data_IF_381441362293
#
_entry.id   IF_381441362293
#
_cell.length_a   1.000
_cell.length_b   1.000
_cell.length_c   1.000
_cell.angle_alpha   90.00
_cell.angle_beta   90.00
_cell.angle_gamma   90.00
#
_symmetry.space_group_name_H-M   'P 1'
#
loop_
_entity.id
_entity.type
_entity.pdbx_description
1 polymer ?
#
# COMPACT_ATOMS: atom_id res chain seq x y z
N UNK A 1 14.22 8.80 9.18
CA UNK A 1 14.65 7.49 8.62
C UNK A 1 14.14 7.48 7.37
N UNK A 2 14.67 7.62 6.45
CA UNK A 2 14.03 7.76 4.92
C UNK A 2 14.23 6.31 4.60
N UNK A 3 13.01 5.16 4.01
CA UNK A 3 13.01 3.89 3.40
C UNK A 3 12.55 3.73 2.48
N UNK A 4 13.18 3.48 1.40
CA UNK A 4 12.77 3.43 0.22
C UNK A 4 12.43 1.60 -0.38
N UNK A 5 11.96 1.40 -1.71
CA UNK A 5 11.53 -0.19 -2.05
C UNK A 5 11.24 0.01 -3.30
N UNK A 6 11.88 -0.18 -4.40
CA UNK A 6 11.74 -0.29 -5.77
C UNK A 6 11.36 -1.85 -6.23
N UNK A 7 10.42 -1.58 -7.00
CA UNK A 7 9.45 -2.59 -7.94
C UNK A 7 9.45 -2.55 -9.16
N UNK A 8 9.32 -4.01 -9.49
CA UNK A 8 9.29 -4.02 -11.40
C UNK A 8 8.08 -4.60 -11.63
N UNK A 9 7.46 -3.99 -12.40
CA UNK A 9 6.20 -4.72 -12.73
C UNK A 9 6.12 -4.59 -14.45
N UNK A 10 5.99 -5.96 -14.75
CA UNK A 10 6.04 -6.72 -16.47
C UNK A 10 4.35 -6.50 -16.75
N UNK A 11 4.31 -5.42 -17.91
CA UNK A 11 2.85 -5.12 -18.67
C UNK A 11 2.12 -6.17 -19.42
N UNK A 12 1.16 -6.79 -18.65
CA UNK A 12 0.57 -8.04 -19.72
C UNK A 12 -0.36 -7.24 -20.71
N UNK A 13 -0.82 -7.88 -21.84
CA UNK A 13 -1.87 -7.57 -22.72
C UNK A 13 -2.79 -6.56 -22.66
N UNK A 14 -3.30 -6.66 -21.74
CA UNK A 14 -4.44 -6.20 -20.90
C UNK A 14 -4.36 -5.34 -19.96
N UNK A 15 -3.06 -4.85 -19.62
CA UNK A 15 -2.80 -3.29 -18.98
C UNK A 15 -2.31 -2.01 -20.00
N UNK A 16 -2.72 -0.98 -19.38
CA UNK A 16 -2.39 0.60 -19.76
C UNK A 16 -1.35 0.95 -18.83
N UNK A 17 -0.39 1.82 -19.06
CA UNK A 17 0.49 2.45 -18.68
C UNK A 17 0.34 2.81 -17.20
N UNK A 18 -1.09 3.62 -16.94
CA UNK A 18 -1.62 4.01 -15.87
C UNK A 18 -2.29 2.24 -14.82
N UNK A 19 -2.48 1.57 -15.59
CA UNK A 19 -3.07 0.32 -14.94
C UNK A 19 -1.62 -0.33 -14.19
N UNK A 20 -0.37 -0.25 -14.74
CA UNK A 20 0.78 -1.02 -14.62
C UNK A 20 1.25 0.08 -13.46
N UNK A 21 1.12 1.05 -13.50
CA UNK A 21 2.09 2.33 -12.56
C UNK A 21 0.92 2.25 -10.82
N UNK A 22 -0.57 1.64 -10.80
CA UNK A 22 -1.29 1.43 -10.04
C UNK A 22 -0.79 -0.25 -9.49
N UNK A 23 -0.67 -1.12 -10.31
CA UNK A 23 -0.11 -2.34 -9.23
C UNK A 23 1.54 -2.24 -9.14
N UNK A 24 2.06 -1.45 -9.61
CA UNK A 24 3.61 -1.60 -9.43
C UNK A 24 3.60 -1.00 -8.31
N UNK A 25 2.49 0.46 -7.70
CA UNK A 25 3.03 1.19 -6.90
C UNK A 25 2.15 -0.11 -5.71
N UNK A 26 0.92 -0.47 -5.40
CA UNK A 26 0.65 -1.50 -4.57
C UNK A 26 1.81 -2.20 -3.95
N UNK A 27 2.49 -3.03 -5.38
CA UNK A 27 3.58 -4.05 -4.28
C UNK A 27 5.10 -3.25 -3.91
N UNK A 28 5.48 -1.83 -4.34
CA UNK A 28 6.24 -1.17 -3.59
C UNK A 28 5.87 -0.66 -2.63
N UNK A 29 4.80 -0.33 -2.18
CA UNK A 29 4.21 -0.01 -1.31
C UNK A 29 4.17 -0.73 0.05
N UNK A 30 3.67 -2.07 -0.55
CA UNK A 30 3.63 -3.24 0.08
C UNK A 30 4.99 -3.65 1.20
N UNK A 31 6.12 -3.79 -0.02
CA UNK A 31 7.52 -3.24 0.26
C UNK A 31 8.27 -2.71 1.63
N UNK A 32 8.34 -1.25 0.92
CA UNK A 32 8.09 -0.24 1.69
C UNK A 32 7.63 -0.13 3.22
N UNK A 33 6.53 -0.71 3.28
CA UNK A 33 5.70 -0.56 4.68
C UNK A 33 6.48 -1.45 5.41
N UNK A 34 6.32 -2.81 5.05
CA UNK A 34 7.00 -3.79 5.92
C UNK A 34 8.61 -3.76 6.55
N UNK A 35 9.55 -3.00 5.33
CA UNK A 35 10.31 -2.49 6.41
C UNK A 35 10.75 -1.38 6.82
N UNK A 36 9.43 -0.05 7.01
CA UNK A 36 9.48 0.57 8.11
C UNK A 36 8.65 0.02 9.20
N UNK A 37 7.84 -0.95 9.00
CA UNK A 37 7.47 -1.64 10.39
C UNK A 37 8.50 -2.24 10.84
N UNK A 38 9.58 -3.20 10.37
CA UNK A 38 10.89 -3.63 11.02
C UNK A 38 11.32 -2.35 11.69
N UNK A 39 11.69 -0.86 11.35
CA UNK A 39 12.27 -0.14 12.15
C UNK A 39 11.97 0.42 13.04
N UNK A 40 10.09 0.38 12.72
CA UNK A 40 9.46 0.79 13.88
C UNK A 40 9.86 -0.69 15.40
N UNK A 41 9.62 -1.49 14.91
CA UNK A 41 9.40 -2.44 16.04
C UNK A 41 10.70 -3.05 16.67
N UNK A 42 12.12 -2.15 15.78
CA UNK A 42 13.46 -2.25 16.39
C UNK A 42 13.89 -1.13 17.62
N UNK A 43 13.27 0.04 17.49
CA UNK A 43 13.34 1.14 18.13
C UNK A 43 11.99 0.67 19.54
N UNK A 44 12.64 0.73 20.12
CA UNK A 44 12.24 -0.07 21.85
C UNK A 44 11.05 0.68 22.48
N UNK A 45 10.75 1.54 21.92
CA UNK A 45 9.35 2.33 22.42
C UNK A 45 8.00 1.38 22.57
N UNK A 46 8.34 0.57 21.02
CA UNK A 46 6.72 -0.11 20.39
C UNK A 46 6.68 -1.30 21.51
N UNK A 47 7.42 -1.85 22.23
CA UNK A 47 7.13 -2.57 23.24
C UNK A 47 6.70 -2.32 24.38
N UNK A 48 6.54 -1.14 24.59
CA UNK A 48 5.50 -0.76 25.78
C UNK A 48 3.67 -1.15 25.51
N UNK A 49 3.54 -0.85 24.17
CA UNK A 49 2.47 -0.83 23.93
C UNK A 49 1.55 -2.15 23.83
N UNK A 50 2.27 -2.77 23.69
CA UNK A 50 1.29 -4.31 24.37
C UNK A 50 0.51 -5.06 22.50
N UNK A 51 1.57 -4.43 21.81
CA UNK A 51 0.02 -4.26 20.42
C UNK A 51 0.04 -5.93 19.72
N UNK A 52 -0.57 -6.53 19.33
CA UNK A 52 -0.64 -8.05 18.56
C UNK A 52 0.11 -7.37 17.54
N UNK A 53 0.55 -8.33 16.34
CA UNK A 53 1.20 -8.23 15.54
C UNK A 53 0.73 -7.76 14.25
N UNK A 54 -0.84 -7.95 14.05
CA UNK A 54 -1.75 -7.58 13.03
C UNK A 54 -2.33 -5.79 13.73
N UNK A 55 -2.41 -5.57 14.78
CA UNK A 55 -2.46 -4.27 15.57
C UNK A 55 -1.02 -3.50 14.81
N UNK A 56 0.08 -3.88 14.95
CA UNK A 56 1.20 -3.27 15.11
C UNK A 56 1.50 -2.75 13.39
N UNK A 57 0.92 -3.85 12.53
CA UNK A 57 1.04 -3.93 11.09
C UNK A 57 0.28 -2.57 10.76
N UNK A 58 -1.11 -2.80 11.39
CA UNK A 58 -2.28 -1.47 10.56
C UNK A 58 -1.88 -0.28 11.20
N UNK A 59 -1.54 -0.19 12.64
CA UNK A 59 -1.17 0.92 13.09
C UNK A 59 0.20 1.75 12.61
N UNK A 60 1.31 0.74 12.06
CA UNK A 60 2.20 1.36 11.50
C UNK A 60 2.39 1.55 10.37
N UNK A 61 0.83 1.30 9.56
CA UNK A 61 0.89 1.64 8.09
C UNK A 61 -0.50 2.74 8.10
N UNK A 62 -0.95 3.21 8.96
CA UNK A 62 -1.78 4.42 9.43
C UNK A 62 -0.73 5.71 9.78
N UNK A 63 0.01 5.22 9.78
CA UNK A 63 1.29 6.34 10.22
C UNK A 63 1.89 6.77 9.69
N UNK A 64 2.25 6.50 8.09
CA UNK A 64 3.16 6.58 7.47
C UNK A 64 2.56 6.91 5.76
N UNK A 65 3.09 8.03 5.20
CA UNK A 65 2.99 8.01 3.75
C UNK A 65 3.93 7.53 3.31
N UNK A 66 3.29 7.28 1.81
CA UNK A 66 4.07 6.28 0.82
C UNK A 66 4.24 7.61 -0.35
N UNK A 67 5.42 7.63 -1.23
CA UNK A 67 5.32 8.82 -1.97
C UNK A 67 6.17 8.06 -2.80
N UNK A 68 5.86 7.93 -4.47
CA UNK A 68 6.72 7.76 -5.66
C UNK A 68 7.25 8.97 -6.08
N UNK A 69 8.82 8.33 -5.94
CA UNK A 69 10.39 9.28 -6.00
C UNK A 69 10.94 9.08 -6.94
N UNK A 70 10.44 8.62 -7.86
CA UNK A 70 11.25 7.63 -9.66
C UNK A 70 10.04 6.38 -10.25
N UNK A 71 10.18 7.06 -11.46
CA UNK A 71 9.30 6.25 -12.34
C UNK A 71 10.12 5.55 -13.33
N UNK A 72 10.37 4.58 -13.80
CA UNK A 72 10.95 4.29 -15.17
C UNK A 72 10.34 3.14 -16.18
N UNK A 73 10.25 3.08 -17.29
CA UNK A 73 9.90 2.62 -18.68
C UNK A 73 10.77 2.28 -19.01
N UNK A 74 10.64 0.48 -19.34
CA UNK A 74 11.83 -0.03 -20.53
C UNK A 74 11.11 -1.03 -20.97
N UNK A 75 11.89 -1.75 -21.16
CA UNK A 75 11.54 -3.37 -22.61
C UNK A 75 12.72 -4.39 -22.05
N UNK A 76 11.44 -5.16 -21.52
CA UNK A 76 12.74 -6.37 -21.38
C UNK A 76 12.51 -7.98 -21.70
N UNK A 77 12.90 -8.86 -22.56
CA UNK A 77 12.63 -9.70 -23.10
C UNK A 77 10.97 -9.82 -24.55
N UNK A 78 11.01 -8.44 -24.82
CA UNK A 78 10.03 -8.01 -25.84
C UNK A 78 8.93 -7.45 -24.92
N UNK A 79 9.02 -7.26 -23.41
CA UNK A 79 7.56 -6.66 -23.01
C UNK A 79 7.87 -5.17 -22.26
N UNK A 80 6.49 -4.51 -22.43
CA UNK A 80 6.94 -3.30 -21.44
C UNK A 80 7.21 -3.96 -19.64
N UNK A 81 8.57 -2.71 -19.26
CA UNK A 81 7.98 -2.68 -17.66
C UNK A 81 7.85 -1.36 -17.05
N UNK A 82 7.43 -1.16 -16.08
CA UNK A 82 7.71 -0.05 -15.53
C UNK A 82 7.75 -0.35 -13.96
N UNK A 83 9.21 0.09 -13.59
CA UNK A 83 9.96 0.02 -12.70
C UNK A 83 9.04 1.77 -11.59
N UNK A 84 8.98 1.57 -10.61
CA UNK A 84 8.60 2.40 -9.33
C UNK A 84 9.44 2.23 -7.87
N UNK A 85 10.21 3.13 -7.73
CA UNK A 85 11.04 3.47 -6.63
C UNK A 85 10.09 4.50 -5.38
N UNK A 86 9.22 4.06 -4.52
CA UNK A 86 8.73 4.75 -3.34
C UNK A 86 9.67 4.82 -2.40
N UNK A 87 9.32 5.85 -1.17
CA UNK A 87 9.71 6.07 -0.18
C UNK A 87 8.94 6.55 1.14
N UNK A 88 9.39 5.67 2.21
CA UNK A 88 8.34 6.72 3.38
C UNK A 88 9.36 6.92 4.55
N UNK A 89 9.16 8.22 5.08
CA UNK A 89 10.03 9.07 6.48
C UNK A 89 9.42 7.98 7.18
N UNK A 90 10.54 8.09 8.51
CA UNK A 90 9.95 7.63 9.72
C UNK A 90 10.80 8.03 10.49
N UNK A 91 9.72 9.07 10.94
CA UNK A 91 10.08 10.08 12.65
C UNK A 91 9.88 8.66 13.53
N UNK A 92 10.88 8.46 14.28
CA UNK A 92 10.24 7.60 15.17
C UNK A 92 9.76 8.28 16.55
N UNK A 93 10.00 9.50 16.88
CA UNK A 93 9.08 9.88 17.83
C UNK A 93 7.61 10.12 17.35
N UNK A 94 7.52 11.35 15.95
CA UNK A 94 6.25 10.89 15.42
C UNK A 94 5.36 9.73 15.74
N UNK A 95 5.99 8.84 15.02
CA UNK A 95 4.99 7.97 14.83
C UNK A 95 4.79 7.33 16.04
N UNK A 96 5.94 7.46 17.31
CA UNK A 96 5.33 6.76 18.87
C UNK A 96 3.78 8.18 19.19
N UNK A 97 4.12 9.03 19.04
CA UNK A 97 3.31 9.92 19.56
C UNK A 97 2.04 9.54 18.79
N UNK A 98 1.31 8.85 17.78
CA UNK A 98 0.64 8.62 16.83
C UNK A 98 0.00 7.47 17.07
N UNK A 99 1.66 6.23 17.82
CA UNK A 99 0.66 5.25 18.10
C UNK A 99 0.06 5.44 19.56
N UNK A 100 0.78 5.94 20.38
CA UNK A 100 0.11 6.53 21.74
C UNK A 100 -1.45 6.86 21.36
N UNK A 101 -1.38 7.94 20.77
CA UNK A 101 -2.93 7.86 20.68
C UNK A 101 -4.08 7.48 19.96
N UNK A 102 -3.41 6.76 18.85
CA UNK A 102 -4.34 5.45 18.73
C UNK A 102 -4.74 4.31 20.02
N UNK A 103 -3.42 4.10 20.49
CA UNK A 103 -3.61 2.92 22.00
C UNK A 103 -4.77 4.03 22.87
N UNK A 104 -4.47 5.15 23.04
CA UNK A 104 -5.35 5.71 24.10
C UNK A 104 -6.54 6.12 23.73
N UNK A 105 -7.39 5.64 22.43
CA UNK A 105 -8.49 5.91 21.69
C UNK A 105 -9.00 4.78 21.65
N UNK A 106 -9.79 3.98 22.03
CA UNK A 106 -10.40 2.92 21.31
C UNK A 106 -11.51 3.31 19.79
N UNK A 107 -11.82 3.84 20.18
CA UNK A 107 -12.96 4.49 19.16
C UNK A 107 -12.15 4.94 17.72
N UNK A 108 -10.72 5.69 17.95
CA UNK A 108 -10.10 6.05 16.96
C UNK A 108 -9.04 4.35 16.49
N UNK A 109 -8.55 3.98 17.42
CA UNK A 109 -8.30 2.23 17.15
C UNK A 109 -8.65 1.67 16.28
N UNK A 110 -10.28 1.55 16.57
CA UNK A 110 -11.44 0.77 15.97
C UNK A 110 -11.01 1.24 14.68
N UNK A 111 -11.48 2.71 14.19
CA UNK A 111 -11.36 3.01 12.93
C UNK A 111 -10.01 3.11 12.28
N UNK A 112 -9.02 3.19 12.55
CA UNK A 112 -7.58 2.75 12.03
C UNK A 112 -7.87 1.05 11.61
N UNK A 113 -7.96 0.57 12.58
CA UNK A 113 -8.06 -1.32 12.25
C UNK A 113 -9.07 -1.31 10.83
N UNK A 114 -10.54 -0.55 11.20
CA UNK A 114 -11.68 -1.06 9.99
C UNK A 114 -10.52 -0.46 8.48
N UNK A 115 -10.30 0.73 8.78
CA UNK A 115 -9.95 1.81 7.52
C UNK A 115 -9.01 0.59 6.52
N UNK A 116 -7.25 0.29 7.63
CA UNK A 116 -6.58 -0.57 6.93
C UNK A 116 -7.12 -2.06 6.77
N UNK A 117 -8.16 -2.80 7.08
CA UNK A 117 -8.97 -3.75 6.40
C UNK A 117 -9.69 -3.55 5.39
N UNK A 118 -9.99 -2.61 5.35
CA UNK A 118 -11.01 -2.27 4.35
C UNK A 118 -10.11 -2.42 2.80
N UNK A 119 -8.65 -1.42 2.99
CA UNK A 119 -7.70 -1.41 2.17
C UNK A 119 -7.42 -2.89 1.45
N UNK A 120 -6.45 -3.46 2.98
CA UNK A 120 -6.40 -4.79 2.36
C UNK A 120 -7.65 -5.79 2.03
N UNK A 121 -8.56 -5.63 1.93
CA UNK A 121 -9.89 -6.34 1.43
C UNK A 121 -9.44 -5.91 -0.53
N UNK A 122 -9.61 -4.66 -0.63
CA UNK A 122 -9.68 -4.29 -1.84
C UNK A 122 -8.21 -4.80 -2.49
N UNK A 123 -7.02 -4.43 -2.08
CA UNK A 123 -6.04 -5.33 -2.60
C UNK A 123 -6.19 -6.58 -3.18
N UNK A 124 -6.41 -6.92 -1.87
CA UNK A 124 -7.34 -8.51 -2.42
C UNK A 124 -8.00 -9.03 -3.29
N UNK A 125 -9.04 -7.27 -3.35
CA UNK A 125 -9.91 -8.02 -5.01
C UNK A 125 -8.84 -7.75 -6.47
N UNK A 126 -7.98 -6.28 -6.17
CA UNK A 126 -7.01 -5.74 -7.49
C UNK A 126 -6.50 -7.54 -7.53
N UNK A 127 -5.87 -8.31 -6.63
CA UNK A 127 -5.29 -9.70 -7.24
C UNK A 127 -6.16 -10.36 -7.86
N UNK A 128 -7.24 -10.64 -6.99
CA UNK A 128 -8.46 -11.34 -8.13
C UNK A 128 -8.46 -10.93 -8.87
N UNK A 129 -9.02 -9.68 -9.50
CA UNK A 129 -9.17 -9.13 -11.14
C UNK A 129 -7.73 -9.51 -11.86
N UNK A 130 -6.77 -9.21 -11.60
CA UNK A 130 -5.27 -8.96 -12.30
C UNK A 130 -5.70 -11.20 -12.41
N UNK A 131 -6.10 -11.92 -11.94
CA UNK A 131 -5.60 -13.31 -12.29
C UNK A 131 -6.83 -13.34 -13.00
N UNK A 132 -7.87 -12.89 -13.03
CA UNK A 132 -9.41 -12.96 -14.07
C UNK A 132 -8.83 -12.67 -15.04
N UNK A 133 -8.16 -11.23 -15.16
CA UNK A 133 -7.67 -10.48 -16.76
C UNK A 133 -6.35 -11.37 -17.17
N UNK A 134 -5.70 -12.08 -16.71
CA UNK A 134 -4.78 -13.23 -17.01
C UNK A 134 -5.51 -13.97 -17.96
N UNK A 135 -6.41 -14.32 -18.26
CA UNK A 135 -6.75 -15.54 -18.83
C UNK A 135 -8.22 -15.09 -19.46
N UNK A 136 -8.86 -13.80 -19.34
CA UNK A 136 -9.92 -12.96 -19.93
C UNK A 136 -9.53 -13.02 -21.28
N UNK A 137 -10.97 -12.86 -22.31
CA UNK A 137 -11.20 -12.85 -23.58
C UNK A 137 -11.06 -11.20 -23.83
N UNK A 138 -11.16 -10.30 -25.34
CA UNK A 138 -11.25 -9.18 -24.96
C UNK A 138 -12.38 -8.57 -25.06
N UNK A 139 -13.37 -9.04 -24.98
CA UNK A 139 -14.76 -8.78 -24.49
C UNK A 139 -14.68 -8.78 -22.95
N UNK A 140 -14.39 -9.59 -22.49
CA UNK A 140 -14.48 -10.07 -20.57
C UNK A 140 -13.35 -8.74 -19.72
N UNK A 141 -12.38 -8.47 -20.84
CA UNK A 141 -11.41 -7.79 -20.36
C UNK A 141 -11.36 -5.94 -20.12
N UNK A 142 -12.12 -5.88 -21.21
CA UNK A 142 -12.58 -4.58 -20.71
C UNK A 142 -13.63 -4.37 -19.47
N UNK A 143 -14.49 -4.85 -18.99
CA UNK A 143 -15.50 -5.24 -18.10
C UNK A 143 -14.22 -5.07 -16.66
N UNK A 144 -13.56 -6.13 -16.71
CA UNK A 144 -12.47 -6.26 -15.21
C UNK A 144 -11.77 -5.12 -15.41
N UNK A 145 -11.51 -4.47 -16.12
CA UNK A 145 -10.36 -3.28 -15.99
C UNK A 145 -10.92 -2.17 -15.50
N UNK A 146 -12.61 -1.82 -15.64
CA UNK A 146 -13.34 -1.26 -14.94
C UNK A 146 -13.33 -1.16 -14.03
N UNK A 147 -14.14 -2.36 -13.95
CA UNK A 147 -13.97 -2.77 -12.35
C UNK A 147 -12.69 -2.97 -11.51
N UNK A 148 -11.39 -3.20 -11.44
CA UNK A 148 -10.42 -2.65 -11.32
C UNK A 148 -10.15 -1.82 -11.34
N UNK A 149 -9.90 -0.59 -12.22
CA UNK A 149 -10.12 1.05 -11.76
C UNK A 149 -11.02 1.51 -11.14
N UNK A 150 -12.43 1.21 -10.56
CA UNK A 150 -12.90 1.35 -9.57
C UNK A 150 -12.25 1.39 -7.94
N UNK A 151 -12.01 -0.36 -7.76
CA UNK A 151 -11.28 -0.87 -6.31
C UNK A 151 -10.22 0.51 -6.63
N UNK A 152 -9.22 0.40 -7.10
CA UNK A 152 -7.77 1.51 -7.01
C UNK A 152 -8.30 2.77 -6.44
N UNK A 153 -9.63 3.47 -7.00
CA UNK A 153 -10.22 4.71 -6.93
C UNK A 153 -9.98 4.59 -5.26
N UNK A 154 -11.02 3.68 -4.56
CA UNK A 154 -11.43 3.18 -3.65
C UNK A 154 -10.56 3.15 -2.57
N UNK A 155 -9.38 2.13 -3.09
CA UNK A 155 -8.37 2.51 -2.00
C UNK A 155 -7.19 3.53 -1.64
N UNK A 156 -7.45 4.85 -3.00
CA UNK A 156 -6.94 5.47 -2.50
C UNK A 156 -7.52 6.87 -2.15
N UNK A 157 -8.65 6.85 -2.33
CA UNK A 157 -9.89 6.99 -1.36
C UNK A 157 -9.55 7.11 0.70
N UNK A 158 -9.33 5.68 1.01
CA UNK A 158 -9.44 5.18 1.87
C UNK A 158 -8.15 5.91 2.44
N UNK A 159 -6.55 5.37 1.61
CA UNK A 159 -5.29 6.00 1.88
C UNK A 159 -5.62 7.43 2.21
N UNK A 160 -5.74 8.33 1.57
CA UNK A 160 -6.55 9.74 1.74
C UNK A 160 -6.76 9.82 3.08
N UNK A 161 -7.93 9.01 3.83
CA UNK A 161 -8.52 9.75 4.77
C UNK A 161 -7.86 9.28 6.02
N UNK A 162 -7.15 10.50 6.90
CA UNK A 162 -6.19 11.10 7.93
C UNK A 162 -7.28 10.75 8.96
N UNK A 163 -7.02 9.29 9.67
CA UNK A 163 -7.78 9.01 11.23
C UNK A 163 -7.12 9.99 11.96
N UNK A 164 -5.69 9.91 11.89
CA UNK A 164 -4.88 10.33 12.79
C UNK A 164 -4.26 11.87 12.84
N UNK A 165 -4.65 12.95 13.57
CA UNK A 165 -4.11 13.78 13.45
C UNK A 165 -2.56 13.98 13.32
N UNK A 166 -1.89 14.75 12.48
CA UNK A 166 -0.12 14.63 12.72
C UNK A 166 0.48 16.42 13.40
#
# INVERSE_FOLDING_TARGET
QTITATHTYILGDNDSRNDARQLCFLQAKQQVLEQAESVIQSQSIVTNFELTKDQMTSYSAATLSVEIVKEDVGLSNGQYTLTLTVKTDVDVDQVNSLLAAIVADTTLADRVAQQQQQIRELEGQVQTLNSRLSVATSGTANALRKERKVVFENIAGLDRMQLVAT
#
